data_IF_834423397305
#
_entry.id   IF_834423397305
#
_cell.length_a   1.000
_cell.length_b   1.000
_cell.length_c   1.000
_cell.angle_alpha   90.00
_cell.angle_beta   90.00
_cell.angle_gamma   90.00
#
_symmetry.space_group_name_H-M   'P 1'
#
loop_
_entity.id
_entity.type
_entity.pdbx_description
1 polymer ?
#
# COMPACT_ATOMS: atom_id res chain seq x y z
N UNK A 1 13.81 -9.54 -29.20
CA UNK A 1 13.39 -10.72 -29.52
C UNK A 1 12.69 -10.60 -28.46
N UNK A 2 11.52 -11.22 -27.97
CA UNK A 2 10.98 -11.64 -27.32
C UNK A 2 11.17 -13.08 -26.21
N UNK A 3 11.87 -13.71 -24.97
CA UNK A 3 11.62 -14.88 -24.85
C UNK A 3 10.67 -15.31 -23.55
N UNK A 4 10.40 -16.42 -23.91
CA UNK A 4 9.49 -17.06 -22.35
C UNK A 4 10.42 -16.52 -20.68
N UNK A 5 9.52 -16.56 -19.95
CA UNK A 5 9.97 -17.04 -18.60
C UNK A 5 10.06 -18.12 -18.03
N UNK A 6 11.22 -18.78 -17.43
CA UNK A 6 11.35 -20.05 -17.40
C UNK A 6 11.74 -20.33 -15.22
N UNK A 7 10.22 -20.28 -14.59
CA UNK A 7 10.42 -20.60 -13.75
C UNK A 7 10.80 -21.44 -13.11
N UNK A 8 11.87 -22.75 -13.60
CA UNK A 8 12.09 -23.81 -13.59
C UNK A 8 13.54 -23.78 -13.24
N UNK A 9 14.48 -22.82 -13.75
CA UNK A 9 15.42 -22.18 -13.55
C UNK A 9 15.56 -20.79 -13.89
N UNK A 10 15.06 -19.75 -12.53
CA UNK A 10 15.34 -18.54 -12.71
C UNK A 10 17.14 -17.96 -12.53
N UNK A 11 16.91 -17.12 -12.92
CA UNK A 11 18.30 -16.04 -13.15
C UNK A 11 18.82 -16.12 -11.66
N UNK A 12 18.05 -15.33 -10.98
CA UNK A 12 17.96 -15.21 -9.01
C UNK A 12 17.30 -16.38 -8.70
N UNK A 13 18.31 -17.19 -7.55
CA UNK A 13 17.00 -18.33 -6.55
C UNK A 13 15.87 -17.22 -6.19
N UNK A 14 16.16 -15.81 -5.55
CA UNK A 14 15.63 -14.77 -4.35
C UNK A 14 14.25 -14.75 -4.91
N UNK A 15 14.41 -14.49 -6.52
CA UNK A 15 13.23 -13.89 -7.27
C UNK A 15 12.03 -14.81 -7.11
N UNK A 16 12.37 -16.40 -7.05
CA UNK A 16 11.36 -17.49 -6.91
C UNK A 16 10.85 -17.62 -6.04
N UNK A 17 11.79 -17.31 -4.73
CA UNK A 17 11.44 -17.11 -3.12
C UNK A 17 10.61 -16.31 -2.43
N UNK A 18 10.43 -15.01 -3.00
CA UNK A 18 9.43 -13.88 -3.38
C UNK A 18 8.66 -13.62 -4.21
N UNK A 19 8.52 -14.57 -5.39
CA UNK A 19 7.48 -14.53 -5.98
C UNK A 19 5.99 -15.20 -5.15
N UNK A 20 6.82 -16.68 -4.75
CA UNK A 20 5.91 -18.25 -3.98
C UNK A 20 5.56 -17.26 -2.66
N UNK A 21 6.17 -16.29 -1.59
CA UNK A 21 6.03 -15.55 -0.41
C UNK A 21 4.92 -14.57 -0.45
N UNK A 22 4.79 -13.50 -1.71
CA UNK A 22 3.73 -13.41 -2.02
C UNK A 22 2.65 -13.31 -2.46
N UNK A 23 2.62 -14.58 -3.37
CA UNK A 23 1.42 -15.02 -4.03
C UNK A 23 0.96 -16.40 -3.04
N UNK A 24 2.10 -16.98 -2.14
CA UNK A 24 1.48 -17.38 -0.72
C UNK A 24 0.68 -16.89 0.11
N UNK A 25 1.23 -15.32 0.22
CA UNK A 25 0.55 -14.54 1.11
C UNK A 25 -0.43 -13.70 0.28
N UNK A 26 -1.19 -14.12 -0.89
CA UNK A 26 -2.39 -13.32 -1.69
C UNK A 26 -3.74 -12.90 -0.53
N UNK A 27 -4.16 -11.88 -0.37
CA UNK A 27 -5.03 -11.71 -0.20
C UNK A 27 -6.27 -10.91 -1.05
N UNK A 28 -7.52 -11.03 -0.70
CA UNK A 28 -8.33 -9.71 -1.06
C UNK A 28 -8.89 -9.26 0.37
N UNK A 29 -9.72 -7.94 0.01
CA UNK A 29 -10.43 -7.06 1.06
C UNK A 29 -11.25 -7.83 1.73
N UNK A 30 -12.10 -8.33 0.48
CA UNK A 30 -13.24 -9.45 0.86
C UNK A 30 -13.16 -10.56 1.57
N UNK A 31 -12.11 -10.83 1.98
CA UNK A 31 -11.94 -11.76 3.00
C UNK A 31 -11.68 -11.70 4.29
N UNK A 32 -11.46 -10.20 4.43
CA UNK A 32 -11.62 -10.09 5.83
C UNK A 32 -12.83 -9.21 6.37
N UNK A 33 -13.05 -9.79 7.66
CA UNK A 33 -14.32 -9.63 8.77
C UNK A 33 -14.15 -7.71 9.24
N UNK A 34 -14.44 -7.15 7.91
CA UNK A 34 -14.56 -6.07 8.80
C UNK A 34 -15.46 -5.19 10.02
N UNK A 35 -16.83 -5.81 9.54
CA UNK A 35 -17.95 -5.82 10.25
C UNK A 35 -17.71 -6.01 12.17
N UNK A 36 -16.75 -6.93 12.13
CA UNK A 36 -16.51 -7.54 13.69
C UNK A 36 -15.73 -6.04 14.27
N UNK A 37 -15.03 -4.95 13.68
CA UNK A 37 -14.61 -4.38 14.34
C UNK A 37 -15.19 -2.83 14.18
N UNK A 38 -17.07 -3.29 13.89
CA UNK A 38 -17.66 -1.63 14.15
C UNK A 38 -17.98 -1.81 15.69
N UNK A 39 -18.20 -2.42 16.70
CA UNK A 39 -18.58 -2.23 17.76
C UNK A 39 -17.01 -1.73 18.64
N UNK A 40 -16.13 -1.89 18.18
CA UNK A 40 -14.68 -1.12 18.87
C UNK A 40 -14.60 0.31 18.31
N UNK A 41 -14.70 0.30 17.46
CA UNK A 41 -15.04 1.85 16.06
C UNK A 41 -16.09 2.69 16.71
N UNK A 42 -16.98 2.30 17.33
CA UNK A 42 -17.92 3.34 17.93
C UNK A 42 -17.65 3.46 19.28
N UNK A 43 -16.90 2.92 19.96
CA UNK A 43 -16.06 2.99 21.19
C UNK A 43 -14.80 3.98 21.12
N UNK A 44 -14.24 4.12 20.12
CA UNK A 44 -13.75 4.98 20.23
C UNK A 44 -13.65 6.47 20.20
N UNK A 45 -13.34 7.04 20.62
CA UNK A 45 -13.69 8.96 20.64
C UNK A 45 -13.56 9.24 19.39
N UNK A 46 -13.94 10.27 18.81
CA UNK A 46 -13.65 11.31 17.89
C UNK A 46 -12.69 11.67 16.79
N UNK A 47 -11.06 12.05 18.03
CA UNK A 47 -10.18 12.01 17.57
C UNK A 47 -9.07 10.74 17.17
N UNK A 48 -9.14 9.90 17.65
CA UNK A 48 -9.15 8.55 17.25
C UNK A 48 -9.68 7.81 16.20
N UNK A 49 -11.25 8.20 15.94
CA UNK A 49 -11.33 7.65 14.41
C UNK A 49 -11.14 8.43 13.76
N UNK A 50 -10.74 10.01 13.36
CA UNK A 50 -10.44 10.46 12.67
C UNK A 50 -8.94 10.74 12.25
N UNK A 51 -8.11 10.19 13.20
CA UNK A 51 -6.87 10.15 13.35
C UNK A 51 -6.36 8.74 11.98
N UNK A 52 -7.19 7.75 12.65
CA UNK A 52 -7.73 6.47 11.83
C UNK A 52 -7.46 6.62 10.30
N UNK A 53 -8.94 7.58 10.02
CA UNK A 53 -9.37 8.05 8.61
C UNK A 53 -8.62 8.29 8.01
N UNK A 54 -7.67 9.53 8.47
CA UNK A 54 -6.79 10.35 7.51
C UNK A 54 -5.29 9.24 7.48
N UNK A 55 -4.91 8.56 8.28
CA UNK A 55 -4.21 7.83 7.92
C UNK A 55 -4.49 7.05 6.90
N UNK A 56 -5.46 6.46 6.89
CA UNK A 56 -5.88 5.56 6.00
C UNK A 56 -5.79 6.06 4.45
N UNK A 57 -6.64 7.67 4.54
CA UNK A 57 -6.92 8.32 3.39
C UNK A 57 -5.45 8.88 3.03
N UNK A 58 -4.74 8.53 3.24
CA UNK A 58 -2.99 9.60 3.24
C UNK A 58 -2.32 7.73 2.64
N UNK A 59 -2.66 7.05 3.07
CA UNK A 59 -2.04 5.49 3.03
C UNK A 59 -2.37 5.17 1.16
N UNK A 60 -3.74 5.20 1.10
CA UNK A 60 -4.49 5.37 0.08
C UNK A 60 -4.00 5.99 -1.08
N UNK A 61 -4.00 7.33 -1.04
CA UNK A 61 -2.97 7.91 -2.06
C UNK A 61 -0.59 7.34 -2.20
N UNK A 62 -0.30 7.20 -1.08
CA UNK A 62 0.62 6.79 -1.29
C UNK A 62 0.54 5.20 -2.09
N UNK A 63 -0.09 4.14 -1.45
CA UNK A 63 -0.35 2.92 -2.84
C UNK A 63 -0.91 3.14 -4.04
N UNK A 64 -2.29 4.00 -3.86
CA UNK A 64 -2.19 4.51 -5.50
C UNK A 64 -0.73 4.65 -6.39
N UNK A 65 -0.20 5.70 -6.07
CA UNK A 65 0.99 6.10 -6.96
C UNK A 65 1.85 5.07 -6.67
N UNK A 66 2.06 4.54 -5.78
CA UNK A 66 3.06 3.06 -5.58
C UNK A 66 2.54 1.75 -6.74
N UNK A 67 0.99 1.45 -6.69
CA UNK A 67 0.69 1.01 -7.82
C UNK A 67 0.88 1.72 -9.58
N UNK A 68 0.25 2.60 -9.74
CA UNK A 68 0.64 3.76 -10.90
C UNK A 68 2.03 3.67 -11.10
N UNK A 69 2.85 4.59 -10.66
CA UNK A 69 4.23 4.82 -10.62
C UNK A 69 5.02 3.66 -10.12
N UNK A 70 5.35 3.19 -9.08
CA UNK A 70 5.99 3.11 -8.41
C UNK A 70 6.70 1.39 -8.49
N UNK A 71 5.95 0.41 -8.55
CA UNK A 71 6.15 -0.95 -9.04
C UNK A 71 6.50 -0.67 -10.48
N UNK A 72 5.83 -0.04 -11.54
CA UNK A 72 6.48 0.19 -13.00
C UNK A 72 7.89 0.81 -13.01
N UNK A 73 8.09 1.98 -12.31
CA UNK A 73 9.57 2.30 -12.37
C UNK A 73 10.62 1.65 -12.09
N UNK A 74 10.55 0.62 -11.02
CA UNK A 74 11.45 -0.27 -10.42
C UNK A 74 11.54 -1.67 -11.34
N UNK A 75 10.38 -2.07 -12.02
CA UNK A 75 10.10 -2.82 -13.13
C UNK A 75 10.72 -2.67 -14.56
N UNK A 76 10.83 -1.09 -15.12
CA UNK A 76 11.48 -0.28 -15.72
C UNK A 76 13.49 -1.00 -16.00
N UNK A 77 14.10 -1.37 -14.06
CA UNK A 77 15.68 -1.83 -14.00
C UNK A 77 15.61 -2.89 -13.75
N UNK A 78 14.69 -3.60 -13.76
CA UNK A 78 14.45 -5.26 -13.99
C UNK A 78 15.71 -5.82 -14.40
N UNK A 79 16.37 -6.86 -13.71
CA UNK A 79 17.76 -7.66 -13.86
C UNK A 79 17.42 -8.85 -15.09
N UNK A 80 16.19 -9.30 -15.07
CA UNK A 80 15.55 -10.53 -15.14
C UNK A 80 14.10 -10.54 -15.17
N UNK A 81 13.13 -11.29 -16.08
CA UNK A 81 12.04 -11.51 -16.53
C UNK A 81 11.20 -11.74 -14.95
N UNK A 82 11.89 -12.47 -14.32
CA UNK A 82 11.52 -12.69 -12.98
C UNK A 82 11.24 -11.80 -12.16
N UNK A 83 12.16 -11.15 -11.70
CA UNK A 83 12.04 -10.11 -11.02
C UNK A 83 11.30 -8.65 -12.04
N UNK A 84 11.22 -8.60 -12.88
CA UNK A 84 10.01 -7.95 -13.67
C UNK A 84 8.54 -8.19 -13.26
N UNK A 85 8.53 -9.61 -13.63
CA UNK A 85 7.31 -10.44 -12.60
C UNK A 85 6.52 -10.25 -11.41
N UNK A 86 7.90 -10.07 -10.32
CA UNK A 86 7.66 -9.69 -9.53
C UNK A 86 6.83 -8.26 -8.69
N UNK A 87 7.91 -7.19 -9.81
CA UNK A 87 7.23 -6.26 -9.62
C UNK A 87 5.82 -5.59 -10.02
N UNK A 88 5.62 -6.17 -11.23
CA UNK A 88 3.89 -6.51 -11.54
C UNK A 88 2.91 -6.84 -10.69
N UNK A 89 3.46 -7.96 -10.03
CA UNK A 89 2.51 -8.46 -9.00
C UNK A 89 2.52 -7.68 -7.78
N UNK A 90 3.17 -7.13 -7.36
CA UNK A 90 3.96 -5.82 -5.91
C UNK A 90 2.69 -4.75 -6.70
N UNK A 91 2.55 -4.11 -7.95
CA UNK A 91 1.57 -3.21 -8.12
C UNK A 91 0.92 -3.87 -8.13
N UNK A 92 0.08 -5.04 -8.38
CA UNK A 92 -1.45 -5.51 -8.53
C UNK A 92 -1.65 -5.48 -6.66
N UNK A 93 -1.02 -5.74 -6.05
CA UNK A 93 -0.81 -5.48 -4.77
C UNK A 93 -1.44 -4.34 -3.65
N UNK A 94 -0.75 -3.59 -4.32
CA UNK A 94 -0.77 -1.92 -4.14
C UNK A 94 -1.85 -1.27 -4.37
N UNK A 95 -2.80 -2.03 -5.33
CA UNK A 95 -3.84 -1.61 -6.11
C UNK A 95 -4.96 -2.35 -5.22
N UNK A 96 -4.64 -3.23 -4.73
CA UNK A 96 -5.85 -4.38 -3.74
C UNK A 96 -5.45 -3.09 -2.61
N UNK A 97 -3.88 -2.94 -1.83
CA UNK A 97 -3.91 -2.26 -0.57
C UNK A 97 -5.23 -0.92 -0.95
N UNK A 98 -4.88 -0.04 -1.25
CA UNK A 98 -5.64 1.01 -1.92
C UNK A 98 -7.52 0.79 -1.35
N UNK A 99 -7.73 -0.47 -2.45
CA UNK A 99 -9.17 -0.85 -2.50
C UNK A 99 -9.34 -1.53 -1.30
N UNK A 100 -8.14 -1.78 -0.12
CA UNK A 100 -8.75 -2.09 1.23
C UNK A 100 -9.22 -0.70 2.15
N UNK A 101 -8.51 0.12 2.00
CA UNK A 101 -8.94 1.58 2.42
C UNK A 101 -10.36 1.68 2.46
N UNK A 102 -10.50 2.10 0.94
CA UNK A 102 -12.15 1.86 0.47
C UNK A 102 -13.15 0.92 1.19
N UNK A 103 -12.62 -0.43 1.57
CA UNK A 103 -13.80 -1.50 2.21
C UNK A 103 -13.77 -0.89 3.78
N UNK A 104 -12.62 -0.40 4.41
CA UNK A 104 -12.61 -0.49 5.89
C UNK A 104 -13.69 1.09 5.89
N UNK A 105 -13.65 2.20 4.97
CA UNK A 105 -14.33 3.03 5.09
C UNK A 105 -15.49 3.15 4.74
N UNK A 106 -15.94 2.10 4.00
CA UNK A 106 -17.41 1.50 3.64
C UNK A 106 -18.07 0.84 4.52
N UNK A 107 -17.29 0.16 5.55
CA UNK A 107 -17.73 -0.64 7.00
C UNK A 107 -17.77 0.20 8.13
N UNK A 108 -16.72 0.87 8.34
CA UNK A 108 -16.26 1.86 9.46
C UNK A 108 -17.40 3.46 9.74
N UNK A 109 -17.25 4.11 8.22
CA UNK A 109 -17.60 5.21 8.53
C UNK A 109 -18.77 5.74 7.42
N UNK A 110 -19.48 7.41 7.53
CA UNK A 110 -20.55 7.43 7.10
C UNK A 110 -20.44 7.55 5.62
N UNK A 111 -20.74 7.40 4.39
CA UNK A 111 -20.51 7.66 3.08
C UNK A 111 -20.09 9.23 3.02
N UNK A 112 -20.41 10.33 3.69
CA UNK A 112 -20.21 11.56 4.01
C UNK A 112 -18.84 11.80 4.61
N UNK A 113 -18.51 10.75 6.24
CA UNK A 113 -17.29 10.72 6.15
C UNK A 113 -15.87 10.05 5.31
N UNK A 114 -16.50 9.48 4.86
CA UNK A 114 -15.95 9.02 3.72
C UNK A 114 -15.37 9.72 2.11
N UNK A 115 -16.35 10.78 2.05
CA UNK A 115 -16.10 11.30 0.76
C UNK A 115 -15.25 12.64 1.93
N UNK A 116 -15.52 13.25 2.81
CA UNK A 116 -14.57 14.30 3.26
C UNK A 116 -13.16 14.02 3.81
N UNK A 117 -12.85 12.13 3.21
CA UNK A 117 -11.36 11.73 3.57
C UNK A 117 -10.59 11.54 2.56
N UNK A 118 -11.58 11.27 1.40
CA UNK A 118 -10.59 11.40 0.34
C UNK A 118 -10.80 13.05 -0.19
N UNK A 119 -11.28 13.60 0.08
CA UNK A 119 -11.26 15.57 -0.37
C UNK A 119 -10.23 15.70 0.52
N UNK A 120 -10.22 15.43 1.88
CA UNK A 120 -8.92 16.08 2.70
C UNK A 120 -7.70 15.93 1.93
N UNK A 121 -7.77 14.20 1.75
CA UNK A 121 -6.06 13.53 1.72
C UNK A 121 -5.36 14.35 -0.08
N UNK A 122 -6.95 14.83 -0.72
CA UNK A 122 -6.28 15.21 -2.07
C UNK A 122 -6.20 17.06 -2.26
N UNK A 123 -6.64 17.01 -0.70
CA UNK A 123 -6.17 18.80 -0.76
C UNK A 123 -5.57 19.22 0.20
N UNK A 124 -4.54 17.91 1.29
CA UNK A 124 -3.81 18.23 2.22
C UNK A 124 -2.45 18.00 1.97
N UNK A 125 -1.66 19.76 1.99
CA UNK A 125 -0.77 20.38 1.12
C UNK A 125 0.32 19.28 1.32
N UNK A 126 0.31 19.04 2.72
CA UNK A 126 1.70 18.13 2.94
C UNK A 126 2.20 16.76 2.38
N UNK A 127 0.76 15.77 2.80
CA UNK A 127 0.44 14.83 1.75
C UNK A 127 0.31 14.86 0.44
N UNK A 128 -0.13 15.50 -0.34
CA UNK A 128 0.37 15.87 -1.95
C UNK A 128 1.93 16.33 -1.31
N UNK A 129 2.58 17.47 -1.08
CA UNK A 129 3.86 17.37 -1.46
C UNK A 129 4.78 16.00 -1.26
N UNK A 130 4.51 15.31 -0.65
CA UNK A 130 4.76 13.95 -0.09
C UNK A 130 4.65 13.13 -1.29
N UNK A 131 3.74 13.20 -1.89
CA UNK A 131 3.66 12.38 -3.17
C UNK A 131 3.93 12.88 -4.26
N UNK A 132 4.18 14.27 -4.43
CA UNK A 132 4.96 15.03 -5.29
C UNK A 132 6.26 14.10 -5.35
N UNK A 133 7.23 14.54 -4.19
CA UNK A 133 8.33 14.09 -4.07
C UNK A 133 8.60 12.77 -4.50
N UNK A 134 7.52 11.71 -4.00
CA UNK A 134 8.03 10.55 -4.24
C UNK A 134 7.97 9.98 -6.00
N UNK A 135 6.65 10.91 -6.34
CA UNK A 135 6.54 10.70 -7.86
C UNK A 135 7.89 10.96 -8.50
N UNK A 136 8.25 12.04 -8.06
CA UNK A 136 9.42 13.04 -8.88
C UNK A 136 10.71 12.48 -8.63
N UNK A 137 11.09 11.36 -7.27
CA UNK A 137 12.15 10.43 -7.26
C UNK A 137 12.04 9.41 -8.42
N UNK A 138 10.97 9.18 -8.80
CA UNK A 138 10.16 7.59 -9.89
C UNK A 138 10.77 7.26 -10.97
N UNK A 139 10.39 9.38 -11.27
CA UNK A 139 10.93 10.09 -12.55
C UNK A 139 12.05 9.88 -12.81
N UNK A 140 13.01 10.22 -12.31
CA UNK A 140 14.33 10.96 -12.35
C UNK A 140 15.53 10.01 -11.30
N UNK A 141 15.32 9.21 -10.82
CA UNK A 141 16.29 8.26 -10.01
C UNK A 141 16.97 7.25 -11.12
N UNK A 142 18.38 6.73 -11.28
CA UNK A 142 18.79 5.70 -11.54
C UNK A 142 18.31 4.22 -10.77
N UNK A 143 18.57 3.34 -11.23
CA UNK A 143 18.20 2.11 -11.05
C UNK A 143 18.45 1.63 -9.59
N UNK A 144 19.89 1.95 -8.87
CA UNK A 144 20.38 1.83 -7.74
C UNK A 144 19.31 2.94 -6.87
N UNK A 145 19.51 4.42 -7.17
CA UNK A 145 18.06 4.99 -6.35
C UNK A 145 17.11 4.90 -6.11
N UNK A 146 16.13 4.24 -7.53
CA UNK A 146 14.97 4.04 -7.69
C UNK A 146 14.65 2.45 -6.90
N UNK A 147 15.65 1.97 -6.52
CA UNK A 147 15.36 0.21 -5.52
C UNK A 147 15.43 1.32 -4.09
N UNK A 148 16.33 2.34 -4.08
CA UNK A 148 16.56 2.76 -2.15
C UNK A 148 15.39 3.19 -2.02
N UNK A 149 14.69 4.19 -3.19
CA UNK A 149 13.79 5.22 -2.92
C UNK A 149 12.36 4.20 -2.81
N UNK A 150 12.27 3.30 -3.27
CA UNK A 150 11.16 2.25 -3.02
C UNK A 150 11.04 1.48 -1.45
N UNK A 151 12.55 1.18 -1.23
CA UNK A 151 12.94 0.75 -0.23
C UNK A 151 12.34 1.46 1.55
N UNK A 152 12.61 2.88 1.30
CA UNK A 152 12.67 4.10 2.17
C UNK A 152 10.82 4.28 1.67
N UNK A 153 10.69 4.05 1.13
CA UNK A 153 8.80 4.34 0.92
C UNK A 153 8.13 3.30 1.65
N UNK A 154 8.66 2.14 1.48
CA UNK A 154 7.82 0.61 1.88
C UNK A 154 8.31 0.83 3.74
N UNK A 155 9.46 0.58 3.84
CA UNK A 155 9.92 0.25 5.25
C UNK A 155 9.75 1.65 5.85
N UNK A 156 9.47 2.85 5.86
CA UNK A 156 9.53 3.65 6.64
C UNK A 156 8.22 4.83 6.78
N UNK A 157 7.98 5.30 5.44
CA UNK A 157 6.90 6.21 5.47
C UNK A 157 5.77 5.34 5.31
N UNK A 158 5.27 4.35 4.96
CA UNK A 158 4.04 3.64 5.30
C UNK A 158 3.74 3.04 6.56
N UNK A 159 4.95 2.93 7.87
CA UNK A 159 5.10 2.68 8.71
C UNK A 159 4.25 3.66 9.50
N UNK A 160 4.57 4.59 8.91
CA UNK A 160 4.23 6.08 10.11
C UNK A 160 2.65 5.90 9.50
N UNK A 161 2.38 5.90 8.71
CA UNK A 161 0.53 5.78 8.27
C UNK A 161 -0.11 4.48 8.89
N UNK A 162 0.68 3.01 9.21
CA UNK A 162 0.34 2.28 9.81
C UNK A 162 0.17 2.36 11.13
N UNK A 163 1.24 3.36 12.00
CA UNK A 163 1.03 3.30 13.45
C UNK A 163 -0.53 3.59 14.08
N UNK A 164 -0.83 4.44 13.99
CA UNK A 164 -2.32 4.52 14.88
C UNK A 164 -3.65 3.30 14.38
N UNK A 165 -2.98 2.90 13.87
CA UNK A 165 -3.98 1.53 13.71
C UNK A 165 -3.78 0.31 14.45
N UNK A 166 -1.96 -0.07 14.07
CA UNK A 166 -1.50 -0.99 15.03
C UNK A 166 -1.50 -0.55 16.64
N UNK A 167 -1.67 0.40 16.85
CA UNK A 167 -1.87 1.30 18.17
C UNK A 167 -2.79 0.73 19.00
N UNK A 168 -4.01 1.02 18.23
CA UNK A 168 -5.56 0.60 18.31
C UNK A 168 -5.40 -0.99 18.73
N UNK A 169 -4.59 -1.75 17.72
CA UNK A 169 -4.79 -3.32 17.85
C UNK A 169 -4.39 -3.50 19.61
N UNK A 170 -3.18 -3.08 19.42
CA UNK A 170 -2.53 -3.35 20.82
C UNK A 170 -3.20 -3.02 22.05
N UNK A 171 -4.02 -1.85 21.56
CA UNK A 171 -5.28 -1.64 22.91
C UNK A 171 -6.22 -2.59 22.52
N UNK A 172 -6.37 -3.15 21.88
CA UNK A 172 -7.71 -4.23 21.68
C UNK A 172 -8.81 -4.34 21.06
N UNK A 173 -8.22 -2.73 20.09
CA UNK A 173 -9.68 -2.40 19.23
C UNK A 173 -9.18 -2.15 17.68
N UNK A 174 -9.90 -2.39 16.58
CA UNK A 174 -9.80 -2.68 15.26
C UNK A 174 -8.75 -4.03 15.14
N UNK A 175 -8.83 -5.55 15.11
CA UNK A 175 -8.16 -6.13 15.18
C UNK A 175 -8.32 -6.93 13.71
N UNK A 176 -9.55 -6.39 12.82
CA UNK A 176 -9.47 -6.82 11.03
C UNK A 176 -9.05 -5.42 10.67
N UNK A 177 -8.97 -4.25 11.37
CA UNK A 177 -8.81 -2.64 10.32
C UNK A 177 -7.49 -2.90 9.67
#
# INVERSE_FOLDING_TARGET
MFSPVDWNNPDQAIDLEVWNRMTGNFWLPEKIALSNDLPSWRRLDENKQRAVVRAFAGLTVLDTLQAEVGAGAVAKHARSHHEAANMAFIGGMEAIHARSYSSIFATLVSSEQNKEAFEWASENKWLQAQASIVNQRYERLDAYWTRVHSVMLESFLFYTGFYPALRLVSEGSLPNT
#
